data_IF_475151606756
#
_entry.id   IF_475151606756
#
_cell.length_a   1.000
_cell.length_b   1.000
_cell.length_c   1.000
_cell.angle_alpha   90.00
_cell.angle_beta   90.00
_cell.angle_gamma   90.00
#
_symmetry.space_group_name_H-M   'P 1'
#
loop_
_entity.id
_entity.type
_entity.pdbx_description
1 polymer ?
#
# COMPACT_ATOMS: atom_id res chain seq x y z
N UNK A 1 14.36 -54.40 13.01
CA UNK A 1 13.83 -53.21 13.83
C UNK A 1 14.19 -51.82 13.15
N UNK A 2 13.24 -51.11 12.61
CA UNK A 2 13.21 -49.63 12.37
C UNK A 2 12.12 -48.87 12.21
N UNK A 3 11.65 -48.30 13.40
CA UNK A 3 10.62 -48.35 13.60
C UNK A 3 10.05 -46.78 13.03
N UNK A 4 8.61 -46.82 13.00
CA UNK A 4 8.18 -45.33 12.87
C UNK A 4 8.45 -44.16 11.56
N UNK A 5 8.76 -44.49 10.58
CA UNK A 5 8.76 -43.04 9.79
C UNK A 5 6.75 -42.69 9.72
N UNK A 6 6.87 -42.16 10.60
CA UNK A 6 5.84 -41.16 10.95
C UNK A 6 4.84 -41.00 9.85
N UNK A 7 3.40 -40.77 10.02
CA UNK A 7 2.70 -39.65 9.46
C UNK A 7 2.69 -38.50 9.13
N UNK A 8 3.33 -37.83 8.12
CA UNK A 8 3.42 -36.50 7.80
C UNK A 8 3.02 -36.37 6.82
N UNK A 9 1.83 -36.66 6.55
CA UNK A 9 0.51 -36.53 5.46
C UNK A 9 -0.65 -36.00 5.98
N UNK A 10 -0.68 -35.06 6.64
CA UNK A 10 -1.66 -34.00 6.69
C UNK A 10 -1.11 -32.52 7.52
N UNK A 11 -0.51 -31.94 6.94
CA UNK A 11 -0.27 -30.64 6.82
C UNK A 11 -1.49 -30.20 6.55
N UNK A 12 -2.61 -29.86 6.79
CA UNK A 12 -3.59 -29.06 6.44
C UNK A 12 -3.53 -27.44 6.19
N UNK A 13 -3.49 -27.49 5.08
CA UNK A 13 -3.50 -26.41 4.35
C UNK A 13 -4.53 -25.20 5.13
N UNK A 14 -3.26 -24.66 5.65
CA UNK A 14 -4.16 -23.73 6.82
C UNK A 14 -4.45 -22.53 5.20
N UNK A 15 -6.26 -22.50 5.20
CA UNK A 15 -6.62 -21.68 4.41
C UNK A 15 -6.22 -20.31 4.75
N UNK A 16 -6.14 -19.88 3.81
CA UNK A 16 -6.21 -18.45 3.80
C UNK A 16 -6.76 -17.19 4.16
N UNK A 17 -6.24 -16.98 5.52
CA UNK A 17 -7.06 -16.04 6.78
C UNK A 17 -7.11 -14.77 5.93
N UNK A 18 -8.32 -14.24 5.71
CA UNK A 18 -9.14 -12.99 4.91
C UNK A 18 -8.81 -11.77 5.62
N UNK A 19 -8.56 -11.09 5.27
CA UNK A 19 -8.05 -9.56 5.41
C UNK A 19 -8.57 -8.99 6.43
N UNK A 20 -8.93 -8.80 7.78
CA UNK A 20 -9.32 -8.11 8.78
C UNK A 20 -9.24 -6.78 8.76
N UNK A 21 -10.17 -5.99 10.03
CA UNK A 21 -10.24 -4.70 10.26
C UNK A 21 -9.39 -4.43 11.10
N UNK A 22 -8.56 -5.47 11.87
CA UNK A 22 -7.06 -5.34 12.40
C UNK A 22 -6.24 -4.96 11.62
N UNK A 23 -6.13 -5.94 10.88
CA UNK A 23 -4.88 -5.85 9.92
C UNK A 23 -5.02 -4.51 9.12
N UNK A 24 -6.41 -4.31 8.81
CA UNK A 24 -6.35 -2.71 8.40
C UNK A 24 -5.88 -1.27 9.40
N UNK A 25 -6.48 -1.78 10.24
CA UNK A 25 -5.76 -0.66 11.50
C UNK A 25 -4.35 -0.59 11.45
N UNK A 26 -3.52 -2.04 11.67
CA UNK A 26 -2.15 -2.11 11.92
C UNK A 26 -1.44 -1.49 10.62
N UNK A 27 -1.91 -1.88 9.25
CA UNK A 27 -1.28 -1.41 8.14
C UNK A 27 -1.25 -0.07 7.73
N UNK A 28 -2.42 0.68 8.22
CA UNK A 28 -2.89 2.50 8.52
C UNK A 28 -1.69 2.67 9.56
N UNK A 29 -1.89 2.27 10.55
CA UNK A 29 -0.58 2.94 11.78
C UNK A 29 0.90 2.80 11.09
N UNK A 30 0.96 1.88 10.49
CA UNK A 30 2.91 1.88 9.47
C UNK A 30 2.54 2.51 8.82
N UNK A 31 1.30 3.15 8.07
CA UNK A 31 1.44 3.49 6.70
C UNK A 31 1.39 5.27 7.02
N UNK A 32 0.86 5.49 8.37
CA UNK A 32 0.83 6.94 8.57
C UNK A 32 2.42 7.58 9.09
N UNK A 33 3.71 7.35 9.59
CA UNK A 33 4.21 7.87 9.56
C UNK A 33 4.96 7.97 8.11
N UNK A 34 5.10 6.76 7.35
CA UNK A 34 5.64 6.77 6.01
C UNK A 34 5.04 8.29 5.10
N UNK A 35 3.82 7.84 5.05
CA UNK A 35 2.91 8.59 3.91
C UNK A 35 1.53 9.08 4.40
N UNK A 36 1.58 10.31 5.31
CA UNK A 36 0.15 10.60 5.84
C UNK A 36 -0.50 11.41 4.61
N UNK A 37 -0.44 11.39 3.20
CA UNK A 37 -1.11 11.78 2.44
C UNK A 37 -1.56 10.93 1.44
N UNK A 38 -1.38 9.26 1.70
CA UNK A 38 -1.98 8.01 1.63
C UNK A 38 -2.48 7.42 2.69
N UNK A 39 -1.91 7.81 3.90
CA UNK A 39 -3.04 7.29 4.47
C UNK A 39 -4.42 8.30 4.36
N UNK A 40 -4.52 9.59 4.72
CA UNK A 40 -5.75 10.31 3.88
C UNK A 40 -6.93 9.76 3.61
N UNK A 41 -5.86 9.33 2.34
CA UNK A 41 -6.71 8.75 0.68
C UNK A 41 -7.30 7.37 1.17
N UNK A 42 -6.56 6.71 1.73
CA UNK A 42 -6.93 5.46 2.05
C UNK A 42 -8.39 5.57 2.97
N UNK A 43 -8.16 5.94 4.04
CA UNK A 43 -9.42 5.99 4.98
C UNK A 43 -10.69 6.72 3.89
N UNK A 44 -10.75 7.93 2.90
CA UNK A 44 -11.50 8.32 2.57
C UNK A 44 -11.98 6.49 1.45
N UNK A 45 -11.22 6.00 0.75
CA UNK A 45 -11.58 4.58 0.33
C UNK A 45 -12.50 4.62 1.15
N UNK A 46 -11.91 4.22 2.08
CA UNK A 46 -12.50 2.84 2.70
C UNK A 46 -13.97 3.30 3.92
N UNK A 47 -14.33 4.59 4.15
CA UNK A 47 -15.46 5.67 3.76
C UNK A 47 -15.88 5.15 2.66
N UNK A 48 -15.14 5.38 1.56
CA UNK A 48 -16.35 5.12 0.34
C UNK A 48 -16.63 3.80 -0.23
N UNK A 49 -16.60 3.09 1.30
CA UNK A 49 -17.10 1.40 0.60
C UNK A 49 -16.47 0.79 -0.86
N UNK A 50 -14.87 0.96 -0.79
CA UNK A 50 -14.13 0.80 -1.90
C UNK A 50 -13.72 -0.64 -1.27
N UNK A 51 -13.57 -0.78 -0.09
CA UNK A 51 -13.26 -2.35 0.73
C UNK A 51 -14.41 -2.42 1.56
N UNK A 52 -14.35 -3.60 2.02
CA UNK A 52 -15.45 -4.36 2.63
C UNK A 52 -15.41 -4.26 3.86
N UNK A 53 -15.66 -3.30 4.46
CA UNK A 53 -16.20 -3.00 5.63
C UNK A 53 -16.70 -2.29 5.78
N UNK A 54 -17.33 -1.99 7.06
CA UNK A 54 -18.29 -1.77 7.54
C UNK A 54 -18.04 -0.13 8.46
N UNK A 55 -18.83 1.04 7.95
CA UNK A 55 -18.37 2.07 8.53
C UNK A 55 -18.50 2.01 9.90
N UNK A 56 -18.95 0.69 10.86
CA UNK A 56 -18.55 1.02 12.37
C UNK A 56 -17.59 0.30 12.60
N UNK A 57 -16.96 -0.83 11.73
CA UNK A 57 -15.31 -1.05 12.01
C UNK A 57 -14.42 0.11 11.40
N UNK A 58 -14.51 0.63 10.54
CA UNK A 58 -13.58 1.76 10.03
C UNK A 58 -14.03 2.79 11.26
N UNK A 59 -14.96 3.10 11.79
CA UNK A 59 -14.74 4.00 12.83
C UNK A 59 -14.27 3.87 14.10
N UNK A 60 -14.08 2.03 14.78
CA UNK A 60 -13.50 1.45 15.19
C UNK A 60 -12.07 1.70 15.31
N UNK A 61 -11.68 1.23 13.95
CA UNK A 61 -10.25 1.01 13.41
C UNK A 61 -9.63 3.03 13.93
N UNK A 62 -10.61 3.88 13.47
CA UNK A 62 -9.71 5.06 13.60
C UNK A 62 -9.71 5.24 15.01
N UNK A 63 -10.67 5.32 15.83
CA UNK A 63 -10.31 4.85 17.38
C UNK A 63 -9.28 4.48 18.03
N UNK A 64 -9.44 3.06 17.25
CA UNK A 64 -7.74 2.25 18.11
C UNK A 64 -6.26 2.75 17.25
N UNK A 65 -6.56 3.48 16.07
CA UNK A 65 -5.20 4.58 15.78
C UNK A 65 -5.17 5.79 16.59
N UNK A 66 -5.83 6.07 16.88
CA UNK A 66 -6.30 7.70 17.45
C UNK A 66 -5.62 7.13 19.35
N UNK A 67 -5.55 5.81 19.34
CA UNK A 67 -4.73 5.33 20.97
C UNK A 67 -3.53 5.10 20.86
N UNK A 68 -3.65 3.96 19.74
CA UNK A 68 -1.77 3.70 19.66
C UNK A 68 -1.03 4.77 19.16
N UNK A 69 -1.23 5.93 18.50
CA UNK A 69 -0.46 7.03 18.07
C UNK A 69 -0.42 7.85 18.36
N UNK A 70 -1.72 8.22 19.30
CA UNK A 70 -2.22 9.13 20.50
C UNK A 70 -2.40 10.35 19.02
N UNK A 71 -3.39 11.17 20.10
CA UNK A 71 -3.92 12.60 19.04
C UNK A 71 -2.98 13.78 19.16
N UNK A 72 -1.65 13.50 19.62
CA UNK A 72 -0.57 14.88 19.18
C UNK A 72 0.43 14.31 18.66
N UNK A 73 0.37 13.02 18.27
CA UNK A 73 0.97 12.83 17.31
C UNK A 73 0.41 12.61 15.62
N UNK A 74 -0.52 11.87 16.21
CA UNK A 74 -1.41 12.17 14.56
C UNK A 74 -2.12 13.44 14.09
N UNK A 75 -2.15 14.60 14.89
CA UNK A 75 -2.08 15.92 14.50
C UNK A 75 -0.72 16.61 14.15
N UNK A 76 0.12 16.09 14.72
CA UNK A 76 1.94 16.59 13.82
C UNK A 76 1.65 15.53 12.52
N UNK A 77 1.54 14.41 12.55
CA UNK A 77 1.45 13.75 10.99
C UNK A 77 0.77 14.60 10.14
N UNK A 78 -0.64 14.97 10.65
CA UNK A 78 -1.54 15.58 9.74
C UNK A 78 -1.35 17.38 9.26
N UNK A 79 -0.51 17.80 10.67
CA UNK A 79 -1.05 19.40 10.16
C UNK A 79 -0.93 20.31 9.10
N UNK A 80 -0.09 19.75 8.19
CA UNK A 80 -0.05 20.23 7.16
C UNK A 80 -0.06 19.07 5.60
N UNK A 81 -1.29 18.42 5.83
CA UNK A 81 -1.05 17.54 4.58
C UNK A 81 -1.96 18.18 3.67
N UNK A 82 -1.19 18.28 2.91
CA UNK A 82 -1.98 18.88 1.34
C UNK A 82 -2.57 17.21 0.79
N UNK A 83 -3.70 16.72 0.67
CA UNK A 83 -3.83 15.40 -0.06
C UNK A 83 -3.77 15.69 -1.62
N UNK A 84 -3.69 16.64 -2.16
CA UNK A 84 -3.17 16.88 -3.64
C UNK A 84 -1.98 15.71 -4.07
N UNK A 85 -2.66 14.60 -5.40
CA UNK A 85 -1.35 13.97 -5.49
C UNK A 85 -0.46 14.53 -6.51
N UNK A 86 0.36 13.44 -6.35
CA UNK A 86 2.08 14.08 -7.10
C UNK A 86 1.51 14.00 -8.84
N UNK A 87 0.97 13.04 -9.37
CA UNK A 87 0.19 12.52 -10.34
C UNK A 87 -0.92 11.81 -10.36
N UNK A 88 -1.82 12.29 -10.94
CA UNK A 88 -3.13 11.30 -12.08
C UNK A 88 -3.25 10.47 -12.40
N UNK A 89 -3.48 9.70 -11.93
CA UNK A 89 -4.01 8.48 -12.99
C UNK A 89 -4.65 8.60 -14.23
N UNK A 90 -4.49 8.32 -15.08
CA UNK A 90 -5.84 8.63 -16.49
C UNK A 90 -6.57 7.59 -16.93
N UNK A 91 -5.90 6.06 -16.42
CA UNK A 91 -6.63 4.77 -16.40
C UNK A 91 -6.39 3.71 -15.12
N UNK A 92 -7.17 2.92 -14.74
CA UNK A 92 -6.49 1.63 -14.02
C UNK A 92 -5.15 1.22 -14.40
N UNK A 93 -4.63 1.24 -13.53
CA UNK A 93 -2.97 0.47 -13.74
C UNK A 93 -3.24 -0.72 -14.21
N UNK A 94 -2.12 -1.59 -14.88
CA UNK A 94 -2.01 -2.35 -15.03
C UNK A 94 -1.10 -3.34 -14.00
N UNK A 95 -1.96 -4.43 -13.56
CA UNK A 95 -1.22 -4.98 -12.18
C UNK A 95 -0.57 -6.12 -12.94
N UNK A 96 0.50 -6.62 -12.22
CA UNK A 96 1.52 -8.01 -12.87
C UNK A 96 0.17 -8.90 -12.04
N UNK A 97 0.06 -10.61 -12.56
CA UNK A 97 -0.51 -11.02 -11.64
C UNK A 97 0.47 -11.59 -10.49
N UNK A 98 1.79 -11.78 -10.96
CA UNK A 98 2.78 -11.88 -9.63
C UNK A 98 3.03 -10.95 -8.72
N UNK A 99 1.99 -9.47 -8.59
CA UNK A 99 1.62 -8.50 -7.61
C UNK A 99 0.76 -9.14 -7.14
N UNK A 100 -0.42 -9.88 -7.52
CA UNK A 100 -1.60 -9.97 -7.02
C UNK A 100 -1.02 -11.69 -6.16
N UNK A 101 -0.86 -12.51 -6.54
CA UNK A 101 -0.28 -13.04 -5.54
C UNK A 101 0.46 -13.03 -4.89
N UNK A 102 1.46 -12.08 -4.99
CA UNK A 102 2.60 -11.97 -3.68
C UNK A 102 2.07 -11.02 -2.37
N UNK A 103 0.76 -10.25 -3.07
CA UNK A 103 -0.29 -9.64 -1.92
C UNK A 103 -1.71 -10.64 -1.47
N UNK A 104 -1.35 -11.77 -1.90
CA UNK A 104 -2.37 -12.77 -1.25
C UNK A 104 -4.08 -12.06 -1.80
N UNK A 105 -4.18 -11.32 -3.12
CA UNK A 105 -5.01 -10.66 -3.95
C UNK A 105 -5.94 -9.57 -2.78
N UNK A 106 -5.05 -9.32 -2.46
CA UNK A 106 -5.64 -8.08 -1.24
C UNK A 106 -5.63 -6.54 -1.74
N UNK A 107 -6.84 -6.71 -2.02
CA UNK A 107 -7.30 -5.41 -2.84
C UNK A 107 -6.74 -3.85 -1.82
N UNK A 108 -7.03 -4.22 -0.69
CA UNK A 108 -6.36 -2.88 0.11
C UNK A 108 -5.06 -2.73 -0.25
N UNK A 109 -4.66 -3.63 -0.22
CA UNK A 109 -2.69 -3.40 -0.18
C UNK A 109 -2.36 -3.04 -1.67
N UNK A 110 -3.14 -3.52 -2.78
CA UNK A 110 -2.63 -2.85 -3.81
C UNK A 110 -3.13 -1.62 -3.59
N UNK A 111 -4.15 -1.08 -3.11
CA UNK A 111 -4.79 0.37 -3.32
C UNK A 111 -3.62 1.16 -2.36
N UNK A 112 -3.06 0.98 -0.94
CA UNK A 112 -2.19 1.36 -0.69
C UNK A 112 -0.90 1.59 -0.84
N UNK A 113 -0.34 0.64 -1.77
CA UNK A 113 1.04 1.06 -2.73
C UNK A 113 0.55 2.20 -3.97
N UNK A 114 -0.53 1.97 -4.83
CA UNK A 114 -0.62 2.75 -5.50
C UNK A 114 -1.16 4.10 -4.73
N UNK A 115 -1.39 4.21 -3.56
CA UNK A 115 -1.87 5.65 -2.67
C UNK A 115 -0.14 6.11 -3.00
N UNK A 116 0.12 5.55 -1.66
CA UNK A 116 1.80 5.88 -2.01
C UNK A 116 2.68 6.26 -3.12
N UNK A 117 2.20 5.88 -4.34
CA UNK A 117 2.72 6.04 -5.41
C UNK A 117 1.98 7.26 -5.97
N UNK A 118 0.94 7.44 -5.68
CA UNK A 118 0.54 8.88 -5.93
C UNK A 118 0.90 10.01 -5.57
N UNK A 119 0.99 9.78 -4.24
CA UNK A 119 1.40 10.68 -3.35
C UNK A 119 2.94 11.41 -3.26
N UNK A 120 3.68 10.86 -3.97
CA UNK A 120 5.08 10.72 -4.26
C UNK A 120 6.14 10.29 -2.72
N UNK A 121 5.17 9.18 -2.42
CA UNK A 121 6.32 8.51 -1.22
C UNK A 121 7.62 7.80 -1.96
N UNK A 122 8.53 8.15 -1.73
CA UNK A 122 9.58 7.28 -1.93
C UNK A 122 11.14 6.61 -0.79
N UNK A 123 10.26 6.43 0.24
CA UNK A 123 10.45 5.91 0.86
C UNK A 123 11.47 4.60 1.37
N UNK A 124 11.04 3.99 0.41
CA UNK A 124 11.45 2.40 0.04
C UNK A 124 12.39 2.34 -1.09
N UNK A 125 12.32 3.76 -1.81
CA UNK A 125 12.62 4.07 -3.44
C UNK A 125 14.08 4.09 -3.16
N UNK A 126 15.28 3.54 -3.69
CA UNK A 126 16.79 3.87 -3.92
C UNK A 126 16.89 5.19 -4.89
N UNK A 127 17.78 5.92 -4.07
CA UNK A 127 18.21 7.63 -4.47
C UNK A 127 18.05 7.86 -5.88
N UNK A 128 18.75 7.25 -6.66
CA UNK A 128 18.86 7.26 -8.20
C UNK A 128 17.82 7.25 -8.91
N UNK A 129 16.70 6.58 -8.45
CA UNK A 129 15.42 5.93 -9.04
C UNK A 129 14.41 7.82 -8.31
N UNK A 130 14.92 7.69 -7.19
CA UNK A 130 14.10 9.00 -6.72
C UNK A 130 14.14 10.24 -7.42
N UNK A 131 15.91 10.83 -7.25
CA UNK A 131 16.39 11.91 -8.48
C UNK A 131 15.83 11.82 -9.65
N UNK A 132 15.62 10.71 -10.49
CA UNK A 132 14.86 10.26 -11.91
C UNK A 132 13.56 10.35 -11.97
N UNK A 133 13.22 9.93 -10.61
CA UNK A 133 11.63 10.18 -10.43
C UNK A 133 10.97 11.82 -10.60
N UNK A 134 11.91 12.49 -9.48
CA UNK A 134 11.55 13.75 -9.19
C UNK A 134 11.57 14.67 -10.60
N UNK A 135 12.77 14.43 -11.79
CA UNK A 135 13.24 15.22 -12.87
C UNK A 135 11.99 15.09 -13.47
N UNK A 136 11.57 13.72 -13.30
CA UNK A 136 10.67 12.99 -14.51
C UNK A 136 9.22 14.09 -14.34
N UNK A 137 9.10 14.09 -12.78
CA UNK A 137 7.69 14.71 -12.29
C UNK A 137 7.81 16.62 -12.53
N UNK A 138 8.98 16.75 -12.42
CA UNK A 138 9.26 18.47 -12.74
C UNK A 138 9.43 19.13 -14.19
N UNK A 139 9.64 17.69 -15.01
CA UNK A 139 9.93 17.96 -16.42
C UNK A 139 8.57 17.52 -17.08
N UNK A 140 7.46 17.18 -16.63
CA UNK A 140 6.48 16.28 -17.37
C UNK A 140 6.97 14.78 -18.25
N UNK A 141 8.02 14.38 -18.53
CA UNK A 141 8.48 13.65 -19.57
C UNK A 141 9.28 12.55 -18.98
N UNK A 142 9.47 11.38 -19.49
CA UNK A 142 9.79 10.53 -18.49
C UNK A 142 9.19 9.41 -17.87
N UNK A 143 9.83 8.62 -17.31
CA UNK A 143 8.83 7.56 -15.69
C UNK A 143 9.30 8.12 -14.41
N UNK A 144 7.91 8.07 -14.18
CA UNK A 144 7.77 8.15 -12.34
C UNK A 144 8.12 6.82 -11.52
N UNK A 145 9.03 6.41 -11.02
CA UNK A 145 9.06 5.19 -10.29
C UNK A 145 8.73 5.11 -8.87
N UNK A 146 8.34 4.48 -7.82
CA UNK A 146 8.33 4.03 -6.65
C UNK A 146 8.13 2.83 -6.25
N UNK A 147 9.10 2.04 -5.50
CA UNK A 147 9.17 0.74 -4.67
C UNK A 147 9.13 0.97 -3.32
N UNK A 148 8.86 -0.26 -3.57
CA UNK A 148 7.89 -0.66 -1.97
C UNK A 148 8.48 -1.86 -2.02
N UNK A 149 8.80 -2.57 -0.51
CA UNK A 149 9.19 -3.55 -0.19
C UNK A 149 7.70 -4.13 0.55
N UNK A 150 7.43 -5.39 0.49
CA UNK A 150 6.78 -6.20 0.82
C UNK A 150 6.90 -7.11 1.38
N UNK A 151 7.22 -7.77 2.26
CA UNK A 151 7.39 -9.32 3.15
C UNK A 151 8.98 -8.98 2.25
N UNK A 152 9.16 -10.06 1.20
CA UNK A 152 10.18 -10.78 0.93
C UNK A 152 10.52 -10.16 -0.33
N UNK A 153 9.24 -9.46 -0.79
CA UNK A 153 9.34 -8.83 -2.22
C UNK A 153 9.85 -7.65 -2.73
N UNK A 154 9.86 -7.15 -3.76
CA UNK A 154 9.84 -5.28 -4.09
C UNK A 154 8.99 -5.65 -5.31
N UNK A 155 7.92 -4.38 -4.65
CA UNK A 155 6.82 -4.25 -5.73
C UNK A 155 6.96 -2.63 -6.28
N UNK A 156 7.56 -2.91 -7.54
CA UNK A 156 7.40 -1.20 -8.29
C UNK A 156 6.08 -1.21 -9.15
N UNK A 157 6.01 0.49 -8.88
CA UNK A 157 5.35 1.11 -9.79
C UNK A 157 5.59 2.04 -10.67
N UNK A 158 5.40 1.98 -11.85
CA UNK A 158 6.06 3.23 -13.08
C UNK A 158 4.78 3.74 -13.44
N UNK A 159 4.85 4.83 -13.48
CA UNK A 159 4.14 6.02 -14.11
C UNK A 159 4.81 6.35 -15.36
N UNK A 160 4.04 6.02 -16.96
CA UNK A 160 4.92 6.93 -18.03
C UNK A 160 4.13 8.24 -18.16
N UNK A 161 5.08 9.23 -18.03
CA UNK A 161 4.27 10.76 -18.05
C UNK A 161 3.76 11.00 -19.48
N UNK A 162 4.22 10.62 -20.13
CA UNK A 162 3.89 10.67 -21.95
C UNK A 162 2.22 10.50 -21.85
N UNK A 163 1.90 9.78 -21.44
CA UNK A 163 0.13 8.58 -21.25
C UNK A 163 -0.55 8.05 -20.28
N UNK A 164 0.48 8.88 -19.24
CA UNK A 164 -0.47 8.78 -17.62
C UNK A 164 -0.83 7.21 -17.55
N UNK A 165 -0.14 6.08 -17.71
CA UNK A 165 -0.53 4.67 -17.56
C UNK A 165 0.49 4.16 -16.51
N UNK A 166 0.30 3.43 -15.53
CA UNK A 166 0.76 3.42 -14.33
C UNK A 166 0.92 1.57 -14.85
N UNK A 167 2.09 0.81 -14.23
CA UNK A 167 2.19 -0.50 -14.39
C UNK A 167 2.72 -0.83 -13.32
N UNK A 168 2.44 -2.14 -12.38
CA UNK A 168 2.74 -2.30 -11.37
C UNK A 168 3.02 -4.02 -11.43
N UNK A 169 4.68 -4.16 -10.75
CA UNK A 169 5.21 -5.64 -11.24
C UNK A 169 6.12 -5.73 -9.93
N UNK A 170 7.21 -7.08 -10.02
CA UNK A 170 7.61 -7.37 -9.39
C UNK A 170 8.90 -7.16 -9.36
N UNK A 171 10.03 -7.13 -8.17
CA UNK A 171 11.69 -6.49 -8.57
C UNK A 171 12.46 -7.21 -8.19
#
# INVERSE_FOLDING_TARGET
>A
MLTNIREVSNCKSVGKREYSIDDFTQDMILLLPKSPKSFIHILKMAFGRSFSFTEYEIHSSINEISVEVTAKVLEGYLANVNPIPVIALKSRPEIDPDVMEALNDNDVHIAMLIARHLYGDFTETVDEHRELSERALRTGRGTYKTTFNYLSRSVCIETSLADFRSTVYLV
#
